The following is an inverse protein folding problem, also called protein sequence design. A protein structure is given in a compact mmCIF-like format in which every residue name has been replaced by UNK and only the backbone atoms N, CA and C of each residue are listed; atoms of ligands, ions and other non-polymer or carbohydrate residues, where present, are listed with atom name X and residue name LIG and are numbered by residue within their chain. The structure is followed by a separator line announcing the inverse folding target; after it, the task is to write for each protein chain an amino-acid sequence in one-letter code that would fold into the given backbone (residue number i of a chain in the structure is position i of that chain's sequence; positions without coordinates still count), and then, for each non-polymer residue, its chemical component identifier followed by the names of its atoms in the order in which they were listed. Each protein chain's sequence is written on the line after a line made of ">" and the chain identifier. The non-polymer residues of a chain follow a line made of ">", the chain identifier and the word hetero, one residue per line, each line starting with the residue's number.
data_IF_737567270380
#
_entry.id   IF_737567270380
#
_cell.length_a   1.000
_cell.length_b   1.000
_cell.length_c   1.000
_cell.angle_alpha   90.00
_cell.angle_beta   90.00
_cell.angle_gamma   90.00
#
_symmetry.space_group_name_H-M   'P 1'
#
loop_
_entity.id
_entity.type
_entity.pdbx_description
1 polymer ?
#
# COMPACT_ATOMS: atom_id res chain seq x y z
N UNK A 1 6.57 -12.04 -6.01
CA UNK A 1 5.22 -11.64 -5.66
C UNK A 1 5.00 -10.77 -4.26
N UNK A 2 4.83 -9.59 -4.00
CA UNK A 2 5.05 -8.59 -3.28
C UNK A 2 3.10 -8.55 -2.75
N UNK A 3 3.16 -8.12 -1.53
CA UNK A 3 1.81 -7.03 -0.78
C UNK A 3 2.35 -5.89 -0.34
N UNK A 4 1.64 -4.72 -1.07
CA UNK A 4 2.27 -3.58 -0.85
C UNK A 4 1.47 -2.73 -0.24
N UNK A 5 1.44 -1.88 0.93
CA UNK A 5 0.72 -1.05 1.14
C UNK A 5 0.31 -0.04 0.66
N UNK A 6 -0.49 1.10 0.90
CA UNK A 6 -0.35 2.31 0.24
C UNK A 6 0.97 3.40 0.67
N UNK A 7 1.38 3.26 1.67
CA UNK A 7 2.15 3.91 1.82
C UNK A 7 3.47 4.06 0.79
N UNK A 8 3.81 2.65 0.25
CA UNK A 8 5.35 2.31 -0.50
C UNK A 8 4.33 2.69 -1.93
N UNK A 9 2.61 2.37 -2.24
CA UNK A 9 2.77 2.42 -3.39
C UNK A 9 2.70 4.45 -3.90
N UNK A 10 2.20 4.73 -2.77
CA UNK A 10 2.14 6.60 -2.59
C UNK A 10 3.17 7.31 -3.21
N UNK A 11 4.23 6.06 -1.98
CA UNK A 11 5.50 7.40 -2.25
C UNK A 11 6.57 6.97 -3.28
N UNK A 12 6.33 5.82 -4.23
CA UNK A 12 6.45 5.69 -5.50
C UNK A 12 6.26 6.38 -6.66
N UNK A 13 4.64 6.95 -6.87
CA UNK A 13 4.29 7.47 -7.31
C UNK A 13 3.96 8.72 -7.35
N UNK A 14 4.65 9.77 -6.05
CA UNK A 14 4.25 10.58 -5.31
C UNK A 14 5.78 11.00 -5.71
N UNK A 15 6.73 10.57 -6.11
CA UNK A 15 8.61 10.72 -5.72
C UNK A 15 8.87 11.04 -4.43
N UNK A 16 8.27 11.01 -3.54
CA UNK A 16 8.25 11.03 -2.34
C UNK A 16 10.55 10.55 -2.00
N UNK A 17 11.22 11.30 -0.87
CA UNK A 17 12.46 11.01 -1.23
C UNK A 17 12.69 9.29 -0.57
N UNK A 18 13.40 8.68 -1.46
CA UNK A 18 13.89 7.36 -1.61
C UNK A 18 12.71 6.66 -2.75
N UNK A 19 12.06 7.17 -3.44
CA UNK A 19 11.07 6.49 -4.20
C UNK A 19 12.17 5.59 -5.50
N UNK A 20 13.09 5.85 -5.65
CA UNK A 20 13.93 5.11 -6.56
C UNK A 20 14.24 3.55 -5.92
N UNK A 21 14.29 3.40 -4.55
CA UNK A 21 14.67 1.87 -4.02
C UNK A 21 13.41 1.63 -4.23
N UNK A 22 12.41 1.77 -4.43
CA UNK A 22 10.56 1.03 -4.69
C UNK A 22 10.64 0.35 -5.70
N UNK A 23 11.23 1.04 -7.11
CA UNK A 23 11.41 0.58 -8.06
C UNK A 23 11.48 -0.83 -8.13
N UNK A 24 12.18 -1.44 -8.15
CA UNK A 24 12.72 -2.42 -8.45
C UNK A 24 11.95 -3.91 -7.67
N UNK A 25 10.91 -3.33 -6.45
CA UNK A 25 9.87 -3.89 -5.95
C UNK A 25 8.47 -3.75 -6.44
N UNK A 26 8.31 -2.42 -7.27
CA UNK A 26 7.00 -2.43 -7.80
C UNK A 26 6.92 -3.03 -9.57
N UNK A 27 7.57 -3.82 -9.57
CA UNK A 27 7.21 -4.86 -10.97
C UNK A 27 5.88 -5.43 -11.36
N UNK A 28 5.88 -5.64 -9.86
CA UNK A 28 3.94 -6.93 -9.76
C UNK A 28 4.08 -6.87 -8.42
N UNK A 29 2.83 -5.79 -7.73
CA UNK A 29 2.43 -5.79 -7.06
C UNK A 29 1.27 -6.84 -6.51
N UNK A 30 0.80 -7.10 -5.49
CA UNK A 30 -0.66 -7.41 -4.86
C UNK A 30 -0.96 -6.52 -3.26
N UNK A 31 -2.14 -5.91 -3.59
CA UNK A 31 -2.66 -5.08 -2.88
C UNK A 31 -3.84 -5.35 -2.31
N UNK A 32 -4.94 -4.84 -1.35
CA UNK A 32 -6.33 -4.61 -1.33
C UNK A 32 -6.84 -3.62 -2.10
N UNK A 33 -8.19 -3.68 -2.71
CA UNK A 33 -8.94 -2.56 -3.24
C UNK A 33 -9.09 -1.07 -2.65
N UNK A 34 -9.07 -1.27 -0.92
CA UNK A 34 -8.34 -0.41 -0.08
C UNK A 34 -7.35 1.04 -0.28
N UNK A 35 -5.91 -0.31 -0.88
CA UNK A 35 -5.14 0.79 -1.40
C UNK A 35 -5.67 1.78 -2.13
N UNK A 36 -6.50 1.43 -3.44
CA UNK A 36 -7.15 2.66 -4.08
C UNK A 36 -7.57 3.97 -3.53
N UNK A 37 -8.40 3.81 -2.30
CA UNK A 37 -8.81 5.15 -1.51
C UNK A 37 -7.96 5.60 -1.10
N UNK A 38 -6.60 5.09 -0.52
CA UNK A 38 -5.68 5.70 0.29
C UNK A 38 -4.49 6.12 -1.10
N UNK A 39 -4.59 5.79 -1.92
CA UNK A 39 -3.96 6.54 -2.75
C UNK A 39 -4.61 7.59 -3.62
N UNK A 40 -5.88 7.88 -3.92
CA UNK A 40 -6.56 9.11 -3.76
C UNK A 40 -6.47 9.87 -3.05
N UNK A 41 -6.88 9.18 -1.88
CA UNK A 41 -6.64 10.34 -0.38
C UNK A 41 -5.36 11.21 -0.20
N UNK A 42 -4.49 10.55 -0.35
CA UNK A 42 -2.84 10.53 -0.03
C UNK A 42 -2.90 11.62 -1.56
N UNK A 43 -2.99 11.47 -2.89
CA UNK A 43 -2.87 12.63 -3.80
C UNK A 43 -4.08 13.91 -3.81
N UNK A 44 -5.14 13.67 -2.84
CA UNK A 44 -5.71 14.70 -2.47
C UNK A 44 -5.17 15.54 -1.62
N UNK A 45 -4.90 14.76 -0.64
CA UNK A 45 -4.29 15.96 0.64
C UNK A 45 -2.85 16.40 -0.37
N UNK A 46 -1.67 15.88 -1.13
CA UNK A 46 -0.69 16.62 -1.78
C UNK A 46 -0.83 17.99 -2.40
N UNK A 47 -2.27 17.49 -3.01
CA UNK A 47 -2.56 18.30 -3.69
C UNK A 47 -3.34 20.07 -2.87
N UNK A 48 -4.45 19.34 -2.40
CA UNK A 48 -5.57 20.30 -1.77
C UNK A 48 -5.21 21.27 -0.12
N UNK A 49 -4.30 19.81 0.15
CA UNK A 49 -3.70 20.40 2.06
C UNK A 49 -2.92 20.88 1.79
N UNK A 50 -1.78 19.95 1.29
CA UNK A 50 -0.18 20.33 1.51
C UNK A 50 0.39 21.62 0.47
N UNK A 51 0.03 21.65 -0.96
CA UNK A 51 -0.12 22.43 -2.34
C UNK A 51 1.09 21.94 -2.68
N UNK A 52 1.38 20.41 -2.64
CA UNK A 52 2.69 19.83 -3.05
C UNK A 52 2.70 19.73 -4.94
N UNK A 53 1.28 19.55 -5.15
CA UNK A 53 1.40 19.16 -6.53
C UNK A 53 0.01 19.95 -7.50
N UNK A 54 0.14 20.22 -8.23
CA UNK A 54 -0.23 21.14 -8.60
C UNK A 54 -1.69 19.99 -9.66
N UNK A 55 -2.97 20.98 -9.98
CA UNK A 55 -4.09 20.22 -10.43
C UNK A 55 -3.62 19.59 -11.55
N UNK A 56 -2.70 19.84 -12.95
CA UNK A 56 -2.00 19.50 -13.92
C UNK A 56 -1.13 18.16 -13.17
N UNK A 57 -0.70 17.67 -12.60
CA UNK A 57 0.57 16.92 -12.26
C UNK A 57 -0.80 15.95 -11.47
N UNK A 58 -1.79 15.73 -10.83
CA UNK A 58 -2.50 15.34 -10.55
C UNK A 58 -3.27 14.33 -11.86
N UNK A 59 -3.50 14.84 -12.53
CA UNK A 59 -4.37 13.95 -13.56
C UNK A 59 -2.67 13.05 -14.38
N UNK A 60 -2.04 13.24 -14.57
CA UNK A 60 -0.99 12.77 -14.99
C UNK A 60 -0.48 11.49 -14.06
N UNK A 61 -0.25 11.98 -12.63
CA UNK A 61 -0.47 10.48 -11.31
C UNK A 61 -1.29 9.71 -11.99
N UNK A 62 -2.49 10.23 -11.92
CA UNK A 62 -3.93 9.50 -11.80
C UNK A 62 -3.57 8.46 -13.25
N UNK A 63 -3.25 9.23 -14.59
CA UNK A 63 -3.37 8.55 -15.99
C UNK A 63 -2.02 7.25 -15.30
N UNK A 64 -1.25 7.33 -14.95
CA UNK A 64 -0.16 6.33 -14.42
C UNK A 64 -0.73 5.61 -13.26
N UNK A 65 -1.06 5.89 -12.69
CA UNK A 65 -1.91 5.08 -11.77
C UNK A 65 -2.65 3.77 -12.10
N UNK A 66 -3.82 4.49 -13.07
CA UNK A 66 -4.44 3.56 -13.69
C UNK A 66 -3.70 2.84 -14.91
N UNK A 67 -2.88 3.25 -15.50
CA UNK A 67 -2.20 2.19 -15.74
C UNK A 67 -1.46 1.01 -15.51
N UNK A 68 -0.92 1.28 -14.68
CA UNK A 68 -0.40 0.64 -13.73
C UNK A 68 -0.81 -0.19 -12.93
N UNK A 69 -2.13 -0.20 -12.43
CA UNK A 69 -3.29 -1.04 -12.07
C UNK A 69 -3.57 -2.14 -13.13
N UNK A 70 -3.82 -1.79 -14.09
CA UNK A 70 -3.91 -2.46 -15.29
C UNK A 70 -3.05 -3.99 -15.60
N UNK A 71 -1.65 -3.31 -15.33
CA UNK A 71 -0.52 -3.97 -15.69
C UNK A 71 0.22 -4.49 -14.36
N UNK A 72 0.32 -4.18 -13.60
CA UNK A 72 1.69 -4.05 -12.71
C UNK A 72 0.85 -4.42 -11.14
N UNK A 73 -0.12 -4.36 -11.04
CA UNK A 73 -1.11 -4.84 -9.63
C UNK A 73 -2.41 -5.66 -10.16
N UNK A 74 -2.24 -7.10 -8.84
CA UNK A 74 -3.52 -7.60 -8.64
C UNK A 74 -4.10 -7.07 -7.57
N UNK A 75 -5.14 -6.65 -7.63
CA UNK A 75 -6.31 -6.13 -6.53
C UNK A 75 -6.97 -7.29 -5.96
N UNK A 76 -7.04 -7.62 -4.55
CA UNK A 76 -7.64 -8.44 -4.23
C UNK A 76 -8.75 -7.70 -3.38
N UNK A 77 -10.13 -8.22 -3.38
CA UNK A 77 -11.65 -8.05 -2.34
C UNK A 77 -10.80 -7.73 -1.02
N UNK A 78 -11.01 -6.35 -0.84
CA UNK A 78 -11.10 -6.65 0.84
C UNK A 78 -11.73 -7.21 1.54
N UNK A 79 -12.94 -7.24 1.30
CA UNK A 79 -14.09 -8.01 1.97
C UNK A 79 -13.47 -9.52 2.32
N UNK A 80 -12.71 -9.85 1.50
CA UNK A 80 -12.39 -11.60 1.71
C UNK A 80 -11.04 -11.79 2.80
N UNK A 81 -10.62 -10.36 3.42
CA UNK A 81 -9.56 -10.09 4.57
C UNK A 81 -10.26 -9.29 5.82
N UNK A 82 -11.02 -9.14 5.76
CA UNK A 82 -11.76 -8.62 6.86
C UNK A 82 -11.93 -8.70 8.46
N UNK A 83 -11.99 -9.97 8.53
CA UNK A 83 -12.30 -10.24 9.41
C UNK A 83 -10.94 -11.18 10.14
N UNK A 84 -10.11 -11.67 9.28
CA UNK A 84 -8.77 -11.99 9.68
C UNK A 84 -7.88 -10.69 9.86
N UNK A 85 -8.26 -9.68 9.53
CA UNK A 85 -7.13 -8.25 9.54
C UNK A 85 -8.17 -7.49 10.63
N UNK A 86 -9.34 -7.70 11.52
CA UNK A 86 -10.17 -7.47 12.25
C UNK A 86 -9.13 -8.33 13.60
N UNK A 87 -9.04 -9.84 13.51
CA UNK A 87 -8.33 -10.12 14.71
C UNK A 87 -6.84 -10.06 14.70
N UNK A 88 -6.44 -9.39 13.63
CA UNK A 88 -4.68 -8.71 13.73
C UNK A 88 -5.05 -7.71 14.41
N UNK A 89 -5.81 -6.46 13.84
CA UNK A 89 -5.93 -5.85 14.71
C UNK A 89 -6.16 -5.15 16.34
N UNK A 90 -6.97 -5.98 16.81
CA UNK A 90 -7.33 -6.71 18.20
C UNK A 90 -6.43 -6.70 18.71
N UNK A 91 -5.06 -8.04 18.76
CA UNK A 91 -4.22 -8.68 19.02
C UNK A 91 -3.22 -7.78 19.26
N UNK A 92 -2.68 -7.17 17.86
CA UNK A 92 -1.86 -5.79 17.79
C UNK A 92 -1.90 -4.86 17.86
N UNK A 93 -2.91 -4.00 17.76
CA UNK A 93 -3.24 -2.62 18.62
C UNK A 93 -2.83 -1.72 17.21
N UNK A 94 -3.23 -2.73 15.55
CA UNK A 94 -3.45 -1.93 14.25
C UNK A 94 -4.29 -1.17 13.94
N UNK A 95 -4.96 -0.41 13.30
CA UNK A 95 -6.34 -0.55 12.71
C UNK A 95 -6.14 -1.25 11.60
N UNK A 96 -7.77 -1.41 11.68
CA UNK A 96 -8.30 -2.55 10.54
C UNK A 96 -7.85 -2.44 9.24
N UNK A 97 -7.43 -1.25 8.52
CA UNK A 97 -7.14 -0.76 7.52
C UNK A 97 -5.38 -0.98 7.81
N UNK A 98 -4.63 -0.90 8.49
CA UNK A 98 -3.15 -1.66 8.29
C UNK A 98 -3.15 -3.12 8.69
N UNK A 99 -4.05 -3.92 8.82
CA UNK A 99 -4.13 -4.95 9.45
C UNK A 99 -4.59 -5.52 7.90
N UNK A 100 -5.32 -5.23 7.25
CA UNK A 100 -5.66 -5.72 5.88
C UNK A 100 -4.27 -6.14 5.01
N UNK A 101 -3.12 -5.48 5.00
CA UNK A 101 -1.71 -5.70 4.23
C UNK A 101 -1.22 -6.75 4.74
N UNK A 102 -1.25 -6.94 6.38
CA UNK A 102 -0.79 -7.84 7.00
C UNK A 102 -1.08 -9.14 6.60
N UNK A 103 -2.73 -9.57 6.51
CA UNK A 103 -3.84 -10.64 6.65
C UNK A 103 -3.97 -11.39 5.14
N UNK A 104 -3.28 -9.97 4.32
CA UNK A 104 -3.15 -10.48 3.06
C UNK A 104 -1.99 -10.93 2.55
N UNK A 105 -1.01 -10.52 3.29
CA UNK A 105 0.58 -10.64 2.83
C UNK A 105 0.73 -12.45 3.50
N UNK A 106 0.01 -12.66 4.71
CA UNK A 106 -0.10 -13.83 5.16
C UNK A 106 -0.57 -15.11 4.52
N UNK A 107 -1.82 -14.95 3.93
CA UNK A 107 -3.09 -15.47 3.10
C UNK A 107 -2.26 -15.55 1.88
N UNK A 108 -1.50 -15.13 1.21
CA UNK A 108 -0.77 -15.29 0.24
C UNK A 108 0.20 -15.58 -0.15
N UNK A 109 1.14 -15.75 1.91
CA UNK A 109 2.43 -16.15 1.96
C UNK A 109 3.59 -15.27 0.43
N UNK A 110 3.22 -13.78 1.07
CA UNK A 110 4.09 -13.33 0.21
C UNK A 110 5.10 -12.07 1.00
N UNK A 111 5.86 -11.51 1.07
CA UNK A 111 6.50 -10.11 1.28
C UNK A 111 5.93 -9.31 1.60
N UNK A 112 5.51 -8.68 2.95
CA UNK A 112 5.44 -7.25 2.86
C UNK A 112 6.34 -5.83 2.45
N UNK A 113 5.33 -5.08 1.59
CA UNK A 113 5.95 -4.19 1.32
C UNK A 113 5.23 -2.89 2.15
N UNK A 114 6.12 -1.72 3.00
CA UNK A 114 5.28 -1.13 4.03
C UNK A 114 6.57 -0.36 4.39
N UNK A 115 6.06 1.52 3.96
CA UNK A 115 6.90 2.76 4.73
C UNK A 115 6.55 2.95 6.57
N UNK A 116 5.50 2.02 6.88
CA UNK A 116 4.95 2.20 8.23
C UNK A 116 5.80 1.15 9.12
N UNK A 117 6.62 1.53 9.78
CA UNK A 117 7.40 0.99 10.84
C UNK A 117 6.32 0.19 11.59
N UNK A 118 5.70 0.37 12.17
CA UNK A 118 4.98 -0.32 12.92
C UNK A 118 4.16 -1.67 12.02
N UNK A 119 3.53 -1.39 11.20
CA UNK A 119 3.01 -1.94 10.01
C UNK A 119 3.84 -3.18 9.67
N UNK A 120 4.85 -3.20 9.17
CA UNK A 120 6.49 -3.65 9.26
C UNK A 120 6.76 -4.64 10.35
N UNK A 121 7.18 -4.12 11.71
CA UNK A 121 7.52 -4.60 12.78
C UNK A 121 6.07 -5.78 13.37
N UNK A 122 5.34 -5.47 13.14
CA UNK A 122 4.04 -6.50 13.70
C UNK A 122 3.98 -7.04 12.53
N UNK A 123 4.42 -7.34 11.15
CA UNK A 123 4.27 -7.95 9.97
C UNK A 123 5.38 -9.25 10.34
N UNK A 124 7.25 -8.56 10.76
CA UNK A 124 8.10 -9.42 11.07
C UNK A 124 7.13 -10.49 12.47
N UNK A 125 7.19 -9.51 13.49
CA UNK A 125 6.26 -10.62 14.67
C UNK A 125 5.76 -11.59 14.07
N UNK A 126 4.52 -11.83 13.06
CA UNK A 126 3.84 -12.36 12.41
C UNK A 126 4.60 -13.40 11.64
N UNK A 127 5.58 -13.42 11.41
CA UNK A 127 6.58 -14.61 10.46
C UNK A 127 6.36 -14.19 8.88
N UNK A 128 5.92 -12.61 8.81
CA UNK A 128 6.44 -11.91 7.21
C UNK A 128 7.60 -11.81 6.99
N UNK A 129 8.13 -11.65 5.75
CA UNK A 129 9.56 -11.04 5.48
C UNK A 129 9.06 -9.66 5.12
N UNK A 130 9.68 -8.85 5.46
CA UNK A 130 9.36 -7.34 5.27
C UNK A 130 10.30 -6.48 4.58
N UNK A 131 9.68 -5.52 3.45
CA UNK A 131 10.15 -4.76 2.86
C UNK A 131 11.08 -3.31 2.77
N UNK A 132 11.45 -2.69 2.59
CA UNK A 132 11.61 -1.14 2.99
C UNK A 132 10.37 -0.60 2.50
#
# INVERSE_FOLDING_TARGET
>A
MIAADASAIVAFFLKEDGWTSLSEYMKLVMTVDHAIKEFYNAVWKACRVMNLITPQEVEEIIALFQRYQRTNMIIEPEGDHIEGAFEIALREGLTVYDSLYIELAIKKRVPLLTLDEKQKSIGKKLGLETLP
#
